data_IF_182251665487
#
_entry.id   IF_182251665487
#
_cell.length_a   1.000
_cell.length_b   1.000
_cell.length_c   1.000
_cell.angle_alpha   90.00
_cell.angle_beta   90.00
_cell.angle_gamma   90.00
#
_symmetry.space_group_name_H-M   'P 1'
#
loop_
_entity.id
_entity.type
_entity.pdbx_description
1 polymer ?
#
# COMPACT_ATOMS: atom_id res chain seq x y z
N UNK A 1 -21.80 -7.92 7.00
CA UNK A 1 -20.69 -8.32 7.60
C UNK A 1 -20.85 -8.90 9.19
N UNK A 2 -20.71 -8.02 9.58
CA UNK A 2 -20.62 -8.28 11.41
C UNK A 2 -21.43 -9.66 11.82
N UNK A 3 -22.38 -9.91 11.24
CA UNK A 3 -23.48 -11.16 11.58
C UNK A 3 -22.79 -12.47 10.40
N UNK A 4 -22.35 -12.64 9.82
CA UNK A 4 -21.84 -14.10 9.42
C UNK A 4 -20.95 -14.59 9.61
N UNK A 5 -20.81 -15.82 10.70
CA UNK A 5 -20.07 -16.34 11.13
C UNK A 5 -18.98 -17.37 10.74
N UNK A 6 -18.96 -17.68 9.43
CA UNK A 6 -18.25 -18.29 8.18
C UNK A 6 -17.10 -16.92 7.97
N UNK A 7 -17.51 -15.65 7.52
CA UNK A 7 -16.55 -14.98 7.16
C UNK A 7 -16.15 -14.07 8.37
N UNK A 8 -16.52 -14.23 9.24
CA UNK A 8 -15.64 -14.12 10.75
C UNK A 8 -14.38 -15.15 11.33
N UNK A 9 -15.30 -16.38 11.06
CA UNK A 9 -13.63 -17.31 10.99
C UNK A 9 -12.83 -17.50 9.93
N UNK A 10 -13.11 -16.83 8.24
CA UNK A 10 -12.20 -16.76 7.37
C UNK A 10 -11.00 -15.78 7.73
N UNK A 11 -11.72 -14.89 8.89
CA UNK A 11 -10.65 -13.09 9.17
C UNK A 11 -9.34 -13.70 9.52
N UNK A 12 -8.65 -12.67 9.39
CA UNK A 12 -6.98 -13.00 9.80
C UNK A 12 -7.21 -12.41 11.27
N UNK A 13 -6.23 -13.47 12.33
CA UNK A 13 -6.08 -12.66 13.25
C UNK A 13 -5.12 -11.57 14.18
N UNK A 14 -5.28 -11.20 14.77
CA UNK A 14 -4.39 -9.83 15.06
C UNK A 14 -3.10 -10.14 14.99
N UNK A 15 -2.49 -10.93 15.43
CA UNK A 15 -1.16 -11.43 15.30
C UNK A 15 -0.90 -11.67 13.60
N UNK A 16 -1.71 -11.93 13.00
CA UNK A 16 -1.40 -12.52 11.60
C UNK A 16 -1.37 -11.06 10.57
N UNK A 17 -2.28 -10.00 11.02
CA UNK A 17 -2.25 -8.46 10.73
C UNK A 17 -1.26 -8.23 10.73
N UNK A 18 -0.67 -8.48 11.94
CA UNK A 18 0.50 -7.30 12.44
C UNK A 18 1.58 -7.76 11.72
N UNK A 19 1.86 -9.37 11.68
CA UNK A 19 3.23 -9.81 10.81
C UNK A 19 2.94 -9.31 9.88
N UNK A 20 2.07 -9.39 8.91
CA UNK A 20 1.37 -9.40 7.74
C UNK A 20 1.96 -7.80 7.31
N UNK A 21 1.25 -7.14 8.17
CA UNK A 21 1.33 -5.33 8.28
C UNK A 21 3.08 -5.04 8.14
N UNK A 22 3.47 -5.67 8.98
CA UNK A 22 5.14 -5.66 9.22
C UNK A 22 5.88 -6.01 7.49
N UNK A 23 5.72 -7.11 6.74
CA UNK A 23 6.08 -7.42 5.53
C UNK A 23 5.44 -7.22 4.48
N UNK A 24 4.21 -6.84 4.63
CA UNK A 24 4.07 -6.28 3.51
C UNK A 24 4.17 -5.18 2.49
N UNK A 25 5.42 -4.77 3.27
CA UNK A 25 6.04 -2.80 2.07
C UNK A 25 6.70 -3.81 0.80
N UNK A 26 7.40 -2.62 0.18
CA UNK A 26 7.95 -2.77 -0.89
C UNK A 26 9.58 -3.30 0.10
N UNK A 27 10.55 -3.41 -0.64
CA UNK A 27 11.89 -4.13 -0.78
C UNK A 27 12.41 -2.57 -0.13
N UNK A 28 12.60 -1.15 -0.65
CA UNK A 28 12.91 -0.07 -0.59
C UNK A 28 12.12 0.31 0.51
N UNK A 29 11.14 0.14 0.76
CA UNK A 29 10.66 0.95 1.81
C UNK A 29 11.10 -0.38 3.36
N UNK A 30 10.85 -1.62 3.36
CA UNK A 30 11.73 -2.28 4.31
C UNK A 30 13.12 -2.12 4.75
N UNK A 31 13.68 -2.06 3.81
CA UNK A 31 15.38 -1.53 3.95
C UNK A 31 15.38 0.10 4.34
N UNK A 32 14.18 1.25 4.12
CA UNK A 32 14.49 2.40 4.55
C UNK A 32 14.06 2.21 6.15
N UNK A 33 13.14 1.06 6.16
CA UNK A 33 12.43 1.43 8.05
C UNK A 33 13.71 0.74 8.52
N UNK A 34 14.40 -0.08 8.30
CA UNK A 34 16.04 -0.45 8.98
C UNK A 34 17.15 0.60 8.96
N UNK A 35 17.29 1.40 7.45
CA UNK A 35 18.13 2.47 7.72
C UNK A 35 17.50 3.53 8.92
N UNK A 36 16.29 3.54 8.72
CA UNK A 36 15.68 4.35 10.21
C UNK A 36 16.07 4.01 11.35
N UNK A 37 15.88 2.70 11.56
CA UNK A 37 15.94 2.32 12.99
C UNK A 37 17.58 2.48 13.42
N UNK A 38 18.52 1.87 12.12
CA UNK A 38 19.94 1.81 12.79
C UNK A 38 20.81 3.44 13.02
N UNK A 39 20.03 4.21 12.09
CA UNK A 39 20.09 5.52 12.41
C UNK A 39 19.55 6.37 13.68
N UNK A 40 18.32 5.59 14.07
CA UNK A 40 18.03 6.24 15.48
C UNK A 40 18.85 5.50 16.58
N UNK A 41 19.31 4.45 16.28
CA UNK A 41 20.13 3.53 17.32
C UNK A 41 21.49 4.67 17.09
N UNK A 42 21.82 4.92 16.46
CA UNK A 42 23.30 6.13 16.28
C UNK A 42 23.50 7.39 16.68
N UNK A 43 22.01 7.56 16.55
CA UNK A 43 21.59 9.10 17.05
C UNK A 43 21.27 9.19 18.56
N UNK A 44 20.98 7.41 19.05
CA UNK A 44 20.72 7.85 20.85
C UNK A 44 21.65 7.37 21.39
N UNK A 45 23.00 6.79 21.04
CA UNK A 45 24.11 6.84 20.86
C UNK A 45 25.15 8.44 21.32
N UNK A 46 25.07 8.96 20.30
CA UNK A 46 25.37 10.43 20.11
C UNK A 46 24.69 11.18 20.69
N UNK A 47 23.44 11.08 21.32
CA UNK A 47 22.94 11.74 22.13
C UNK A 47 23.34 11.40 23.93
N UNK A 48 23.58 10.34 23.76
CA UNK A 48 24.58 9.98 25.07
C UNK A 48 26.00 11.02 25.45
N UNK A 49 26.48 10.55 24.36
CA UNK A 49 27.91 11.45 24.53
C UNK A 49 27.44 12.71 24.88
N UNK A 50 26.71 13.43 24.77
CA UNK A 50 26.19 15.06 25.26
C UNK A 50 25.69 15.18 26.23
N UNK A 51 24.92 14.06 26.86
CA UNK A 51 24.46 14.34 28.49
C UNK A 51 25.25 13.02 28.88
N UNK A 52 26.03 13.04 29.89
CA UNK A 52 26.24 11.93 31.20
C UNK A 52 25.27 11.98 32.22
N UNK A 53 24.67 11.24 31.91
CA UNK A 53 23.73 10.69 32.84
C UNK A 53 24.34 9.64 33.99
N UNK A 54 24.86 10.02 35.10
CA UNK A 54 25.45 8.42 35.82
C UNK A 54 24.18 7.17 36.05
N UNK A 55 22.66 7.74 35.42
CA UNK A 55 22.10 6.41 35.12
C UNK A 55 22.50 5.06 34.59
N UNK A 56 23.32 4.63 34.05
CA UNK A 56 23.75 4.00 32.67
C UNK A 56 25.40 3.48 33.04
N UNK A 57 25.99 3.63 34.30
CA UNK A 57 27.41 2.99 34.30
C UNK A 57 27.08 1.36 35.24
N UNK A 58 26.73 0.66 34.01
CA UNK A 58 27.10 -0.72 34.06
C UNK A 58 28.53 -1.18 33.47
N UNK A 59 28.70 -2.08 34.70
CA UNK A 59 29.98 -2.26 34.98
C UNK A 59 30.97 -2.99 34.03
N UNK A 60 32.15 -2.21 33.24
CA UNK A 60 33.13 -2.12 32.18
C UNK A 60 33.97 -3.79 32.62
N UNK A 61 33.31 -4.40 34.18
CA UNK A 61 34.29 -5.32 34.19
C UNK A 61 33.56 -6.49 33.47
N UNK A 62 32.73 -6.95 32.95
CA UNK A 62 32.04 -8.59 32.63
C UNK A 62 32.60 -8.56 30.99
N UNK A 63 33.13 -7.65 30.18
CA UNK A 63 32.92 -7.09 29.00
C UNK A 63 33.74 -8.13 27.76
N UNK A 64 34.80 -8.80 27.94
CA UNK A 64 36.07 -9.56 27.57
C UNK A 64 35.06 -10.69 26.82
N UNK A 65 34.12 -11.37 27.64
CA UNK A 65 33.69 -12.84 26.87
C UNK A 65 32.44 -12.60 26.08
N UNK A 66 31.90 -11.12 27.04
CA UNK A 66 30.46 -10.81 25.99
C UNK A 66 30.46 -9.67 25.02
N UNK A 67 31.64 -9.39 24.48
CA UNK A 67 32.12 -8.50 23.27
C UNK A 67 32.82 -9.71 22.21
N UNK A 68 33.33 -10.68 22.73
CA UNK A 68 33.60 -11.61 21.28
C UNK A 68 32.86 -13.15 21.46
N UNK A 69 31.08 -12.80 21.61
CA UNK A 69 29.94 -13.29 21.86
C UNK A 69 29.21 -12.30 20.45
N UNK A 70 29.60 -11.42 20.65
CA UNK A 70 28.82 -10.01 19.70
C UNK A 70 29.12 -9.72 18.99
N UNK A 71 30.81 -9.69 18.55
CA UNK A 71 31.42 -9.68 17.43
C UNK A 71 30.76 -11.06 16.25
N UNK A 72 30.47 -12.13 16.75
CA UNK A 72 30.22 -13.48 16.07
C UNK A 72 28.95 -13.54 15.79
N UNK A 73 28.54 -13.25 16.59
CA UNK A 73 26.94 -13.35 16.15
C UNK A 73 26.26 -12.51 14.77
N UNK A 74 26.50 -11.21 14.56
CA UNK A 74 26.03 -10.55 12.26
C UNK A 74 26.42 -11.92 11.41
N UNK A 75 27.91 -12.76 11.83
CA UNK A 75 27.53 -13.85 11.07
C UNK A 75 26.90 -14.88 11.03
N UNK A 76 26.49 -15.29 12.35
CA UNK A 76 25.32 -16.40 12.48
C UNK A 76 23.93 -15.90 12.02
N UNK A 77 23.42 -14.70 11.88
CA UNK A 77 22.59 -14.21 11.42
C UNK A 77 22.46 -13.83 9.93
N UNK A 78 23.21 -13.57 9.22
CA UNK A 78 23.70 -14.38 7.78
C UNK A 78 23.38 -15.01 7.46
N UNK A 79 24.19 -16.21 8.59
CA UNK A 79 24.07 -17.30 7.94
C UNK A 79 22.69 -17.98 7.75
N UNK A 80 21.96 -17.94 9.23
CA UNK A 80 20.83 -17.96 9.37
C UNK A 80 19.95 -17.62 8.07
N UNK A 81 19.79 -16.21 7.69
CA UNK A 81 19.25 -15.65 6.83
C UNK A 81 19.29 -16.16 5.61
N UNK A 82 20.32 -16.45 4.96
CA UNK A 82 20.54 -17.29 3.62
C UNK A 82 20.26 -18.36 3.70
N UNK A 83 20.09 -19.46 4.35
CA UNK A 83 20.06 -20.77 4.77
C UNK A 83 17.65 -20.85 4.65
N UNK A 84 17.60 -19.49 5.43
CA UNK A 84 16.25 -19.25 5.20
C UNK A 84 15.72 -19.03 3.89
N UNK A 85 16.51 -17.49 3.00
CA UNK A 85 16.30 -17.31 1.69
C UNK A 85 16.58 -18.85 0.33
N UNK A 86 17.18 -19.43 0.79
CA UNK A 86 17.30 -21.06 0.31
C UNK A 86 16.24 -21.98 0.30
N UNK A 87 15.63 -22.21 1.40
CA UNK A 87 14.61 -23.28 1.83
C UNK A 87 13.30 -21.97 1.06
N UNK A 88 12.92 -20.94 1.12
CA UNK A 88 11.87 -20.79 0.88
C UNK A 88 11.99 -20.22 -0.47
N UNK A 89 13.06 -20.12 -1.55
CA UNK A 89 13.17 -20.62 -3.23
C UNK A 89 12.73 -21.69 -3.49
N UNK A 90 13.55 -22.99 -2.55
CA UNK A 90 13.33 -24.41 -2.79
C UNK A 90 11.52 -24.63 -3.11
N UNK A 91 11.11 -24.10 -1.82
CA UNK A 91 9.70 -24.05 -1.87
C UNK A 91 8.39 -23.50 -2.63
N UNK A 92 9.15 -22.34 -3.18
CA UNK A 92 8.81 -21.73 -4.13
C UNK A 92 8.89 -22.61 -5.57
N UNK A 93 10.27 -23.21 -5.74
CA UNK A 93 10.20 -24.09 -7.54
C UNK A 93 9.40 -25.61 -7.28
N UNK A 94 9.44 -25.97 -5.97
CA UNK A 94 7.91 -27.44 -5.84
C UNK A 94 6.72 -26.67 -6.50
N UNK A 95 6.12 -25.92 -5.53
CA UNK A 95 5.10 -25.20 -5.65
C UNK A 95 4.66 -24.80 -7.52
N UNK A 96 5.60 -23.93 -7.71
CA UNK A 96 5.18 -23.65 -9.06
C UNK A 96 5.15 -25.34 -9.56
N UNK A 97 6.01 -26.07 -9.65
CA UNK A 97 6.10 -27.12 -10.21
C UNK A 97 4.90 -28.04 -10.06
N UNK A 98 4.12 -28.00 -8.87
CA UNK A 98 2.95 -28.47 -8.65
C UNK A 98 1.82 -27.93 -9.32
N UNK A 99 2.03 -26.54 -9.22
CA UNK A 99 0.97 -25.86 -9.94
C UNK A 99 0.92 -26.06 -11.24
N UNK A 100 2.03 -26.40 -12.20
CA UNK A 100 2.26 -26.14 -13.54
C UNK A 100 1.62 -27.70 -13.90
N UNK A 101 2.00 -28.55 -12.96
CA UNK A 101 1.10 -30.39 -13.46
C UNK A 101 -0.29 -29.97 -13.25
N UNK A 102 -0.59 -29.02 -12.72
CA UNK A 102 -2.43 -28.79 -11.92
C UNK A 102 -3.00 -28.12 -12.71
N UNK A 103 -2.80 -27.24 -13.72
CA UNK A 103 -3.09 -26.29 -14.31
C UNK A 103 -3.37 -25.16 -13.36
N UNK A 104 -2.79 -24.74 -12.20
CA UNK A 104 -3.92 -24.36 -11.27
C UNK A 104 -3.12 -22.72 -11.22
N UNK A 105 -3.01 -22.04 -12.39
CA UNK A 105 -2.87 -20.36 -12.52
C UNK A 105 -3.35 -19.68 -11.28
N UNK A 106 -4.46 -19.98 -11.34
CA UNK A 106 -4.96 -18.29 -10.28
C UNK A 106 -4.92 -18.89 -8.44
N UNK A 107 -4.70 -20.55 -8.48
CA UNK A 107 -4.33 -20.67 -7.18
C UNK A 107 -2.52 -19.91 -6.85
N UNK A 108 -2.13 -20.23 -7.28
CA UNK A 108 -0.71 -19.66 -7.44
C UNK A 108 -0.36 -17.72 -6.84
N UNK A 109 -1.39 -17.52 -7.66
CA UNK A 109 -1.67 -16.12 -6.95
C UNK A 109 -2.55 -15.88 -5.29
N UNK A 110 -3.12 -16.79 -5.10
CA UNK A 110 -3.97 -16.74 -3.95
C UNK A 110 -2.52 -17.54 -3.00
N UNK A 111 -2.06 -18.28 -3.59
CA UNK A 111 -0.90 -19.04 -2.79
C UNK A 111 0.23 -17.61 -2.57
N UNK A 112 0.92 -16.90 -3.25
CA UNK A 112 1.70 -16.34 -3.20
C UNK A 112 1.16 -14.97 -2.29
N UNK A 113 -0.02 -14.47 -2.18
CA UNK A 113 -0.62 -13.65 -1.26
C UNK A 113 -0.83 -14.01 0.47
N UNK A 114 -1.28 -15.40 0.20
CA UNK A 114 -1.44 -15.90 1.49
C UNK A 114 -0.24 -16.23 2.24
N UNK A 115 1.13 -16.85 1.31
CA UNK A 115 2.07 -17.06 2.00
C UNK A 115 3.11 -15.86 2.66
N UNK A 116 2.82 -15.06 2.06
CA UNK A 116 3.53 -13.40 2.24
C UNK A 116 4.75 -13.53 1.73
N UNK A 117 5.23 -14.29 0.19
CA UNK A 117 6.16 -14.56 -0.17
C UNK A 117 6.95 -13.59 -0.47
N UNK A 118 6.74 -12.64 -1.24
CA UNK A 118 7.42 -11.27 -1.51
C UNK A 118 7.65 -10.56 -0.40
N UNK A 119 6.86 -9.71 0.27
CA UNK A 119 7.35 -9.51 1.56
C UNK A 119 8.03 -9.69 2.74
N UNK A 120 8.42 -11.41 2.53
CA UNK A 120 9.27 -12.40 3.42
C UNK A 120 10.34 -12.07 2.76
N UNK A 121 10.50 -12.45 1.46
CA UNK A 121 11.93 -12.48 0.59
C UNK A 121 12.33 -10.98 0.34
N UNK A 122 11.76 -10.38 0.64
CA UNK A 122 12.35 -8.61 0.49
C UNK A 122 12.85 -8.56 1.95
N UNK A 123 11.83 -8.93 2.79
CA UNK A 123 12.73 -8.87 4.25
C UNK A 123 13.70 -9.49 4.21
N UNK A 124 14.10 -10.77 4.00
CA UNK A 124 15.07 -11.22 4.26
C UNK A 124 16.44 -10.55 3.91
N UNK A 125 16.08 -10.22 2.52
CA UNK A 125 17.33 -9.57 1.67
C UNK A 125 17.18 -8.34 2.09
N UNK A 126 16.19 -7.53 2.76
CA UNK A 126 16.80 -6.22 3.37
C UNK A 126 18.12 -6.08 4.49
N UNK A 127 17.39 -7.45 5.16
CA UNK A 127 18.30 -7.99 6.52
C UNK A 127 19.68 -8.07 6.14
N UNK A 128 19.83 -9.30 5.10
CA UNK A 128 21.22 -9.54 4.53
C UNK A 128 22.02 -8.53 3.89
N UNK A 129 21.43 -7.64 3.13
CA UNK A 129 22.19 -6.29 2.87
C UNK A 129 22.54 -5.10 4.09
N UNK A 130 21.66 -5.21 5.43
CA UNK A 130 22.13 -4.68 6.39
C UNK A 130 23.15 -5.19 6.95
N UNK A 131 23.10 -6.73 7.52
CA UNK A 131 24.28 -7.21 8.00
C UNK A 131 25.18 -7.14 7.43
N UNK A 132 25.54 -7.51 5.87
CA UNK A 132 26.40 -7.19 5.25
C UNK A 132 27.50 -5.83 4.89
N UNK A 133 26.32 -4.91 5.19
CA UNK A 133 26.95 -3.32 4.86
C UNK A 133 27.74 -3.17 6.64
N UNK A 134 26.76 -3.82 7.48
CA UNK A 134 27.42 -4.05 9.15
C UNK A 134 28.77 -4.54 9.11
N UNK A 135 28.50 -5.77 8.28
CA UNK A 135 30.01 -6.45 8.55
C UNK A 135 31.21 -5.81 7.83
N UNK A 136 30.99 -5.16 6.77
CA UNK A 136 32.27 -4.09 6.00
C UNK A 136 32.26 -2.80 6.61
N UNK A 137 31.38 -2.54 7.73
CA UNK A 137 30.86 -1.33 7.90
C UNK A 137 32.26 -0.05 7.98
N UNK A 138 32.71 0.27 6.79
CA UNK A 138 33.85 1.24 7.01
C UNK A 138 33.50 2.98 7.57
N UNK A 139 32.20 2.80 7.63
CA UNK A 139 31.92 3.99 8.07
C UNK A 139 31.97 4.34 9.81
N UNK A 140 31.74 3.46 10.60
CA UNK A 140 31.73 3.27 12.17
C UNK A 140 32.66 3.29 11.98
N UNK A 141 34.39 2.36 11.46
CA UNK A 141 35.74 2.38 11.59
C UNK A 141 36.08 4.15 11.50
N UNK A 142 35.36 4.78 10.32
CA UNK A 142 35.51 5.85 9.83
C UNK A 142 35.04 7.13 11.21
N UNK A 143 33.94 6.97 11.36
CA UNK A 143 33.15 7.69 12.53
C UNK A 143 34.16 8.09 13.87
N UNK A 144 34.39 6.18 14.33
CA UNK A 144 35.21 6.72 15.62
C UNK A 144 36.55 7.16 15.03
N UNK A 145 37.10 7.11 14.34
CA UNK A 145 38.40 7.85 13.99
C UNK A 145 38.44 9.01 13.82
N UNK A 146 36.75 9.80 13.21
CA UNK A 146 37.34 11.48 12.89
C UNK A 146 36.44 11.90 14.74
N UNK A 147 35.51 10.76 15.25
CA UNK A 147 35.01 11.46 16.86
C UNK A 147 35.75 11.24 17.74
N UNK A 148 36.90 10.53 17.71
CA UNK A 148 37.68 10.19 18.78
C UNK A 148 36.75 8.80 20.00
N UNK A 149 35.85 9.06 19.95
CA UNK A 149 35.14 8.54 20.95
C UNK A 149 35.44 6.39 20.99
N UNK A 150 35.86 6.42 22.12
CA UNK A 150 35.72 4.91 22.51
C UNK A 150 34.52 3.83 22.46
N UNK A 151 34.11 2.94 21.60
CA UNK A 151 33.20 1.88 20.95
C UNK A 151 32.90 1.43 22.63
N UNK A 152 31.18 1.87 22.70
CA UNK A 152 30.28 1.42 23.46
C UNK A 152 29.63 -0.06 23.66
N UNK A 153 29.96 -0.96 24.28
CA UNK A 153 29.87 -2.11 24.10
C UNK A 153 27.70 -2.19 24.18
N UNK A 154 27.26 -0.85 24.97
CA UNK A 154 25.96 -1.25 25.33
C UNK A 154 25.55 -0.74 23.87
N UNK A 155 26.12 0.38 22.84
CA UNK A 155 25.71 0.17 21.44
C UNK A 155 25.34 -0.59 20.71
N UNK A 156 26.67 -1.94 20.48
CA UNK A 156 26.38 -3.09 19.87
C UNK A 156 25.97 -3.92 20.17
N UNK A 157 25.34 -3.98 21.51
CA UNK A 157 24.30 -4.84 22.04
C UNK A 157 22.94 -4.65 21.35
N UNK A 158 22.84 -3.25 21.76
CA UNK A 158 21.35 -2.30 21.36
C UNK A 158 21.00 -2.75 19.53
N UNK A 159 22.13 -2.67 18.90
CA UNK A 159 22.10 -2.51 17.43
C UNK A 159 21.86 -4.26 17.61
N UNK A 160 22.45 -5.01 17.75
CA UNK A 160 22.50 -6.63 17.66
C UNK A 160 21.10 -7.05 18.04
N UNK A 161 20.95 -6.74 19.30
CA UNK A 161 19.28 -7.05 19.69
C UNK A 161 18.06 -6.52 18.49
N UNK A 162 18.04 -5.36 18.30
CA UNK A 162 17.50 -4.83 17.32
C UNK A 162 17.39 -5.91 15.80
N UNK A 163 18.71 -6.04 15.09
CA UNK A 163 18.58 -7.60 14.22
C UNK A 163 18.34 -8.53 14.88
N UNK A 164 18.28 -9.05 15.98
CA UNK A 164 17.72 -9.97 16.42
C UNK A 164 16.10 -10.64 16.68
N UNK A 165 15.62 -9.13 17.04
CA UNK A 165 14.28 -9.23 16.83
C UNK A 165 13.64 -9.46 15.31
N UNK A 166 14.19 -8.50 14.31
CA UNK A 166 13.86 -8.59 13.27
C UNK A 166 14.15 -9.99 12.34
N UNK A 167 15.09 -10.17 12.68
CA UNK A 167 15.23 -11.76 12.67
C UNK A 167 14.43 -13.11 13.41
N UNK A 168 13.81 -12.53 14.22
CA UNK A 168 12.72 -13.74 14.84
C UNK A 168 11.51 -12.96 13.82
N UNK A 169 11.40 -11.98 13.47
CA UNK A 169 10.01 -11.54 12.58
C UNK A 169 10.24 -12.37 11.74
N UNK A 170 11.73 -12.35 11.00
CA UNK A 170 11.56 -13.07 9.13
C UNK A 170 11.74 -14.69 9.93
N UNK A 171 11.81 -15.08 10.70
CA UNK A 171 11.59 -16.55 11.17
C UNK A 171 9.91 -17.20 11.42
N UNK A 172 9.16 -15.98 11.94
CA UNK A 172 7.94 -16.37 12.11
C UNK A 172 7.41 -16.42 10.59
N UNK A 173 8.34 -15.25 9.94
CA UNK A 173 7.04 -14.80 8.62
C UNK A 173 7.49 -16.05 7.54
N UNK A 174 8.64 -16.82 7.80
CA UNK A 174 8.91 -17.81 7.37
C UNK A 174 8.61 -19.43 7.71
N UNK A 175 8.42 -19.50 9.27
CA UNK A 175 7.37 -20.85 9.72
C UNK A 175 5.99 -20.49 9.07
N UNK A 176 5.12 -19.38 8.81
CA UNK A 176 4.02 -18.98 8.32
C UNK A 176 4.30 -19.48 6.89
N UNK A 177 5.12 -19.34 6.54
CA UNK A 177 5.18 -19.54 4.84
C UNK A 177 5.24 -21.05 4.08
N UNK A 178 5.80 -21.65 5.62
CA UNK A 178 6.54 -23.12 4.74
C UNK A 178 5.15 -23.64 5.29
N UNK A 179 4.40 -23.31 6.71
CA UNK A 179 2.88 -23.91 6.77
C UNK A 179 1.51 -23.56 5.65
N UNK A 180 2.06 -22.59 5.12
CA UNK A 180 1.16 -22.49 4.14
C UNK A 180 1.43 -23.05 2.94
N UNK A 181 2.82 -23.14 2.18
CA UNK A 181 2.94 -24.52 1.58
C UNK A 181 2.61 -25.46 1.46
N UNK A 182 2.66 -25.90 2.91
CA UNK A 182 1.99 -27.40 3.39
C UNK A 182 0.16 -27.13 3.41
N UNK A 183 -0.01 -26.52 3.49
CA UNK A 183 -1.61 -26.61 3.16
C UNK A 183 -1.92 -26.11 2.02
N UNK A 184 -0.92 -25.75 1.02
CA UNK A 184 -1.62 -25.69 -0.48
C UNK A 184 -1.15 -26.81 -1.24
N UNK A 185 -0.16 -27.74 -0.63
CA UNK A 185 -0.36 -28.95 -1.22
C UNK A 185 -1.11 -30.28 -0.76
N UNK A 186 -1.85 -29.74 0.25
CA UNK A 186 -3.39 -30.38 0.64
C UNK A 186 -4.87 -29.69 -0.32
N UNK A 187 -5.59 -30.13 -1.44
CA UNK A 187 -6.52 -30.17 -1.84
C UNK A 187 -7.45 -30.01 -0.75
N UNK A 188 -7.48 -30.28 0.14
CA UNK A 188 -8.54 -29.72 1.17
C UNK A 188 -8.72 -28.11 1.84
N UNK A 189 -6.90 -28.27 2.11
CA UNK A 189 -6.55 -26.98 2.49
C UNK A 189 -6.77 -26.18 1.59
N UNK A 190 -6.60 -26.16 0.18
CA UNK A 190 -6.40 -25.17 -0.91
C UNK A 190 -7.68 -24.54 -0.94
N UNK A 191 -8.80 -24.97 -0.81
CA UNK A 191 -10.27 -24.43 -0.40
C UNK A 191 -10.25 -23.13 0.96
N UNK A 192 -9.94 -24.06 1.96
CA UNK A 192 -9.66 -22.85 2.99
C UNK A 192 -9.14 -21.62 2.68
N UNK A 193 -7.63 -21.91 1.37
CA UNK A 193 -7.18 -20.80 1.51
C UNK A 193 -7.71 -19.68 0.38
N UNK A 194 -8.19 -20.34 -0.17
CA UNK A 194 -9.02 -19.50 -1.44
C UNK A 194 -10.39 -18.83 -0.41
N UNK A 195 -10.91 -19.18 0.44
CA UNK A 195 -11.84 -18.46 1.80
C UNK A 195 -11.61 -17.62 2.61
N UNK A 196 -10.26 -17.81 2.76
CA UNK A 196 -9.41 -16.71 3.28
C UNK A 196 -9.16 -15.74 2.50
N UNK A 197 -8.42 -16.13 1.70
CA UNK A 197 -8.09 -15.22 0.31
C UNK A 197 -9.45 -14.20 -0.02
N UNK A 198 -10.60 -14.73 -0.48
CA UNK A 198 -11.53 -14.37 -0.54
C UNK A 198 -12.26 -12.99 0.55
N UNK A 199 -12.39 -13.53 1.59
CA UNK A 199 -12.80 -13.09 2.68
C UNK A 199 -11.81 -11.74 3.34
N UNK A 200 -10.84 -11.93 3.16
CA UNK A 200 -9.75 -10.78 3.27
C UNK A 200 -9.06 -9.98 2.32
N UNK A 201 -9.01 -10.41 0.94
CA UNK A 201 -8.56 -9.40 -0.05
C UNK A 201 -9.85 -9.38 -1.51
N UNK A 202 -10.07 -10.03 -2.08
CA UNK A 202 -10.58 -9.83 -3.21
C UNK A 202 -11.94 -9.36 -2.80
N UNK A 203 -12.61 -9.65 -1.73
CA UNK A 203 -14.43 -8.89 -1.06
C UNK A 203 -14.25 -7.53 -0.90
N UNK A 204 -12.94 -7.54 0.05
CA UNK A 204 -13.51 -5.91 0.48
C UNK A 204 -12.95 -5.12 -0.61
N UNK A 205 -12.14 -5.35 -1.84
CA UNK A 205 -11.73 -4.56 -2.83
C UNK A 205 -12.79 -4.31 -3.74
N UNK A 206 -13.25 -5.35 -3.99
CA UNK A 206 -14.58 -5.56 -4.70
C UNK A 206 -15.76 -4.69 -4.26
N UNK A 207 -16.08 -4.62 -2.33
CA UNK A 207 -16.91 -4.50 -2.14
C UNK A 207 -16.49 -2.51 -1.95
N UNK A 208 -15.36 -2.20 -1.73
CA UNK A 208 -14.54 -1.03 -1.84
C UNK A 208 -15.01 -0.32 -2.99
N UNK A 209 -15.08 -1.09 -4.82
CA UNK A 209 -15.14 -0.78 -5.51
C UNK A 209 -16.73 -0.35 -5.93
N UNK A 210 -17.58 -1.51 -5.56
CA UNK A 210 -18.91 -1.46 -5.32
C UNK A 210 -19.86 0.00 -4.77
N UNK A 211 -18.80 0.28 -4.19
CA UNK A 211 -19.14 1.41 -2.93
C UNK A 211 -18.99 2.86 -2.96
N UNK A 212 -17.59 3.00 -4.14
CA UNK A 212 -17.05 3.66 -4.81
C UNK A 212 -18.25 4.08 -5.62
N UNK A 213 -18.54 3.23 -6.69
CA UNK A 213 -19.15 3.27 -7.46
C UNK A 213 -21.01 3.60 -7.28
N UNK A 214 -21.23 3.07 -5.92
CA UNK A 214 -22.69 3.64 -5.59
C UNK A 214 -22.88 5.02 -5.10
N UNK A 215 -21.15 5.54 -4.01
CA UNK A 215 -21.18 6.95 -3.66
C UNK A 215 -20.91 8.15 -4.71
N UNK A 216 -20.26 7.54 -5.77
CA UNK A 216 -20.33 8.55 -7.22
C UNK A 216 -21.77 8.27 -7.94
N UNK A 217 -22.52 7.70 -7.90
CA UNK A 217 -23.90 7.54 -8.56
C UNK A 217 -24.96 8.19 -7.52
N UNK A 218 -24.56 7.87 -6.40
CA UNK A 218 -25.26 8.66 -5.55
C UNK A 218 -25.55 10.46 -5.30
N UNK A 219 -24.00 10.89 -5.47
CA UNK A 219 -23.72 12.08 -5.32
C UNK A 219 -24.50 13.34 -6.01
N UNK A 220 -25.52 12.96 -6.68
CA UNK A 220 -27.02 13.31 -7.14
C UNK A 220 -27.94 13.62 -6.44
N UNK A 221 -28.00 12.97 -5.74
CA UNK A 221 -29.48 12.74 -4.84
C UNK A 221 -29.80 13.26 -3.76
N UNK A 222 -29.52 14.91 -3.87
CA UNK A 222 -29.75 16.07 -2.21
C UNK A 222 -29.79 17.08 -3.06
N UNK A 223 -29.76 17.26 -4.46
CA UNK A 223 -30.12 18.89 -5.34
C UNK A 223 -31.43 18.88 -5.23
N UNK A 224 -31.87 19.84 -5.25
CA UNK A 224 -33.50 20.59 -5.77
C UNK A 224 -33.25 20.56 -7.20
N UNK A 225 -33.99 19.86 -8.34
CA UNK A 225 -33.66 19.66 -9.75
C UNK A 225 -34.41 21.50 -10.18
N UNK A 226 -34.82 22.05 -9.28
CA UNK A 226 -34.99 23.86 -10.10
C UNK A 226 -33.87 24.30 -9.80
N UNK A 227 -32.64 24.05 -8.73
CA UNK A 227 -31.42 24.56 -8.77
C UNK A 227 -30.35 23.95 -9.82
N UNK A 228 -29.23 24.78 -9.90
CA UNK A 228 -28.39 24.41 -10.23
C UNK A 228 -27.41 22.86 -9.60
N UNK A 229 -27.41 22.26 -10.60
CA UNK A 229 -27.18 20.91 -9.47
C UNK A 229 -25.80 19.49 -11.10
N UNK A 230 -25.60 19.02 -10.45
CA UNK A 230 -25.12 18.25 -10.86
C UNK A 230 -25.22 16.70 -11.14
N UNK A 231 -25.41 15.56 -12.36
CA UNK A 231 -25.65 14.80 -12.95
C UNK A 231 -24.42 13.60 -12.83
N UNK A 232 -24.18 12.55 -12.07
CA UNK A 232 -23.27 11.47 -12.57
C UNK A 232 -23.62 10.31 -12.91
N UNK A 233 -23.30 10.27 -14.28
CA UNK A 233 -23.19 9.06 -15.30
C UNK A 233 -24.11 9.00 -16.59
N UNK A 234 -23.91 8.13 -17.18
CA UNK A 234 -24.01 7.68 -18.63
C UNK A 234 -25.59 7.46 -19.56
N UNK A 235 -26.63 7.39 -18.48
CA UNK A 235 -27.68 7.51 -18.68
C UNK A 235 -28.26 8.69 -19.91
N UNK A 236 -27.52 9.33 -19.85
CA UNK A 236 -28.29 10.94 -20.94
C UNK A 236 -27.73 10.52 -22.06
N UNK A 237 -28.59 11.39 -23.43
CA UNK A 237 -27.89 11.60 -24.21
C UNK A 237 -27.04 12.70 -24.29
N UNK A 238 -25.84 13.03 -24.65
CA UNK A 238 -24.95 13.83 -24.75
C UNK A 238 -25.34 15.29 -25.41
N UNK A 239 -26.38 16.28 -24.77
CA UNK A 239 -27.25 17.25 -24.62
C UNK A 239 -26.37 18.26 -23.91
N UNK A 240 -25.70 19.69 -24.63
CA UNK A 240 -25.32 20.26 -23.71
C UNK A 240 -23.89 20.89 -24.27
N UNK A 241 -23.61 21.87 -23.85
CA UNK A 241 -22.60 22.61 -24.60
C UNK A 241 -21.14 21.78 -23.71
N UNK A 242 -19.78 21.39 -24.27
CA UNK A 242 -18.97 20.56 -24.03
C UNK A 242 -18.38 21.46 -23.02
N UNK A 243 -17.85 21.41 -22.04
CA UNK A 243 -17.04 22.11 -20.99
C UNK A 243 -15.95 21.69 -20.63
N UNK A 244 -15.55 20.28 -20.74
CA UNK A 244 -14.17 19.71 -20.69
C UNK A 244 -14.29 18.39 -21.51
N UNK A 245 -13.39 18.05 -22.42
CA UNK A 245 -13.26 17.21 -23.47
C UNK A 245 -11.82 16.72 -23.05
N UNK A 246 -11.41 15.52 -23.03
CA UNK A 246 -10.11 14.90 -23.32
C UNK A 246 -9.82 13.72 -23.79
N UNK A 247 -8.96 13.62 -25.16
CA UNK A 247 -8.15 12.17 -25.53
C UNK A 247 -7.88 11.36 -24.73
N UNK A 248 -8.60 10.06 -24.73
CA UNK A 248 -7.98 9.24 -24.30
C UNK A 248 -7.56 8.26 -25.19
N UNK A 249 -6.34 7.76 -24.95
CA UNK A 249 -5.94 6.28 -25.55
C UNK A 249 -6.67 5.50 -26.13
N UNK A 250 -5.75 4.24 -25.98
CA UNK A 250 -5.96 2.91 -26.14
C UNK A 250 -7.02 2.17 -25.49
N UNK A 251 -7.45 3.05 -23.89
CA UNK A 251 -8.29 3.09 -23.05
C UNK A 251 -7.98 3.19 -21.57
N UNK A 252 -8.29 4.32 -21.22
CA UNK A 252 -8.20 4.78 -19.67
C UNK A 252 -9.54 4.46 -18.83
N UNK A 253 -9.75 4.25 -18.03
CA UNK A 253 -10.58 4.13 -16.73
C UNK A 253 -10.54 4.93 -15.55
N UNK A 254 -11.72 6.03 -15.00
CA UNK A 254 -11.78 6.65 -14.08
C UNK A 254 -11.20 5.68 -12.63
N UNK A 255 -10.89 6.32 -12.16
CA UNK A 255 -10.43 5.26 -10.90
C UNK A 255 -10.57 5.84 -9.71
N UNK A 256 -10.32 7.35 -9.68
CA UNK A 256 -11.10 8.15 -8.27
C UNK A 256 -11.27 9.13 -8.38
N UNK A 257 -12.52 9.86 -7.96
CA UNK A 257 -12.92 11.16 -7.81
C UNK A 257 -13.16 11.66 -6.75
N UNK A 258 -12.55 12.87 -6.83
CA UNK A 258 -12.35 13.44 -5.40
C UNK A 258 -13.34 14.72 -5.09
N UNK A 259 -14.87 13.90 -4.64
CA UNK A 259 -16.03 14.59 -4.49
C UNK A 259 -15.82 16.18 -3.72
N UNK A 260 -15.29 15.86 -2.67
CA UNK A 260 -15.10 17.34 -2.07
C UNK A 260 -14.56 18.63 -3.11
N UNK A 261 -13.71 18.12 -4.44
CA UNK A 261 -13.32 19.35 -5.06
C UNK A 261 -14.58 19.56 -5.84
N UNK A 262 -15.12 18.30 -6.55
CA UNK A 262 -16.20 18.88 -7.51
C UNK A 262 -17.32 19.15 -6.59
N UNK A 263 -17.67 18.95 -5.32
CA UNK A 263 -18.82 19.80 -4.69
C UNK A 263 -18.38 20.91 -4.85
N UNK A 264 -17.10 21.55 -4.08
CA UNK A 264 -17.16 22.73 -4.40
C UNK A 264 -16.83 23.66 -5.95
N UNK A 265 -16.57 23.07 -6.62
CA UNK A 265 -16.47 23.46 -8.21
C UNK A 265 -18.40 23.53 -8.38
N UNK A 266 -18.88 22.66 -8.04
CA UNK A 266 -20.70 22.78 -8.59
C UNK A 266 -21.15 24.18 -7.32
N UNK A 267 -20.86 24.17 -6.33
CA UNK A 267 -21.21 25.38 -5.35
C UNK A 267 -20.75 26.43 -5.85
N UNK A 268 -19.57 26.48 -6.42
CA UNK A 268 -19.30 28.04 -7.10
C UNK A 268 -19.81 28.03 -7.99
N UNK A 269 -19.76 27.27 -8.80
CA UNK A 269 -20.73 27.68 -10.09
C UNK A 269 -22.28 27.76 -9.45
N UNK A 270 -22.82 27.51 -9.07
CA UNK A 270 -24.00 27.38 -9.14
C UNK A 270 -24.32 29.11 -8.35
N UNK A 271 -23.09 29.40 -7.58
CA UNK A 271 -24.00 30.83 -7.25
C UNK A 271 -23.55 31.75 -7.97
N UNK A 272 -22.61 31.63 -9.43
CA UNK A 272 -22.42 32.71 -10.43
C UNK A 272 -23.82 32.48 -11.14
N UNK A 273 -24.38 31.14 -11.35
CA UNK A 273 -25.26 31.29 -12.13
C UNK A 273 -26.98 31.73 -11.70
N UNK A 274 -26.59 31.73 -10.42
CA UNK A 274 -28.11 32.71 -9.92
C UNK A 274 -27.49 33.96 -10.00
N UNK A 275 -26.28 34.72 -9.94
CA UNK A 275 -26.44 35.81 -9.87
C UNK A 275 -26.03 36.32 -11.35
N UNK A 276 -25.93 35.74 -12.26
CA UNK A 276 -26.20 35.96 -13.66
C UNK A 276 -27.76 36.28 -14.58
N UNK A 277 -28.53 35.60 -13.60
CA UNK A 277 -30.38 35.36 -14.05
C UNK A 277 -30.34 35.17 -14.66
N UNK A 278 -29.90 34.25 -15.53
CA UNK A 278 -29.94 33.25 -16.69
C UNK A 278 -31.35 32.68 -16.01
N UNK A 279 -32.33 33.11 -16.69
CA UNK A 279 -33.72 32.61 -16.36
C UNK A 279 -33.66 30.81 -16.77
N UNK A 280 -34.21 29.84 -16.49
CA UNK A 280 -34.05 28.56 -16.89
C UNK A 280 -34.78 28.54 -17.58
N UNK A 281 -34.61 27.91 -18.85
CA UNK A 281 -34.91 27.42 -19.88
C UNK A 281 -36.35 26.19 -19.66
N UNK A 282 -37.30 26.38 -18.99
CA UNK A 282 -38.08 25.79 -18.51
C UNK A 282 -37.79 25.33 -16.95
N UNK A 283 -38.95 24.41 -16.29
CA UNK A 283 -38.96 23.88 -14.73
C UNK A 283 -37.75 23.19 -14.30
N UNK A 284 -36.80 23.44 -15.19
CA UNK A 284 -35.28 22.45 -15.08
C UNK A 284 -34.36 23.24 -14.64
N UNK A 285 -33.50 23.45 -13.52
CA UNK A 285 -32.41 24.39 -13.21
C UNK A 285 -31.24 23.83 -14.52
N UNK A 286 -30.48 24.75 -14.39
CA UNK A 286 -29.19 24.24 -15.41
C UNK A 286 -28.20 23.10 -15.01
N UNK A 287 -27.99 22.22 -15.37
CA UNK A 287 -27.01 21.21 -14.72
C UNK A 287 -25.56 20.81 -15.10
N UNK A 288 -25.02 20.57 -14.79
CA UNK A 288 -23.52 19.38 -15.40
C UNK A 288 -23.39 18.26 -15.24
N UNK A 289 -23.11 17.62 -16.23
CA UNK A 289 -23.23 16.44 -16.50
C UNK A 289 -21.77 15.62 -16.44
N UNK A 290 -21.77 15.15 -15.78
CA UNK A 290 -20.25 13.95 -15.85
C UNK A 290 -20.79 12.80 -15.97
N UNK A 291 -20.45 12.23 -17.60
CA UNK A 291 -20.56 11.17 -18.35
C UNK A 291 -19.38 10.07 -18.20
N UNK A 292 -18.50 10.42 -17.37
CA UNK A 292 -17.39 9.07 -16.70
C UNK A 292 -18.08 8.39 -15.62
N UNK A 293 -17.84 7.12 -16.30
CA UNK A 293 -18.17 5.90 -15.08
C UNK A 293 -17.18 6.10 -14.41
N UNK A 294 -17.07 5.17 -13.07
CA UNK A 294 -15.73 4.86 -12.52
C UNK A 294 -15.64 3.00 -12.76
N UNK A 295 -15.12 2.50 -13.17
CA UNK A 295 -14.70 0.85 -13.90
C UNK A 295 -15.12 1.08 -15.67
N UNK A 296 -15.47 2.18 -16.25
CA UNK A 296 -15.92 1.69 -17.28
C UNK A 296 -14.48 2.26 -18.42
N UNK A 297 -14.25 1.89 -19.87
CA UNK A 297 -13.15 2.35 -20.35
C UNK A 297 -13.56 3.10 -21.46
N UNK A 298 -12.67 3.87 -21.51
CA UNK A 298 -12.81 5.39 -21.96
C UNK A 298 -11.81 5.50 -23.58
N UNK A 299 -12.48 5.65 -24.71
CA UNK A 299 -11.21 6.06 -25.39
C UNK A 299 -11.79 7.13 -26.19
N UNK A 300 -10.69 7.08 -27.22
CA UNK A 300 -11.05 8.84 -28.49
C UNK A 300 -11.08 9.82 -27.56
N UNK A 301 -11.54 10.69 -28.01
CA UNK A 301 -12.39 12.33 -27.73
C UNK A 301 -13.35 11.61 -27.37
N UNK A 302 -13.33 11.79 -25.67
CA UNK A 302 -14.82 12.13 -25.06
C UNK A 302 -14.93 13.22 -24.54
N UNK A 303 -15.75 13.75 -24.47
CA UNK A 303 -16.49 14.65 -23.60
C UNK A 303 -17.34 14.56 -22.34
N UNK A 304 -16.28 14.36 -21.20
CA UNK A 304 -16.54 13.65 -20.05
C UNK A 304 -17.43 15.20 -19.19
N UNK A 305 -17.50 16.13 -19.41
CA UNK A 305 -17.58 17.34 -18.79
C UNK A 305 -18.82 17.99 -19.91
N UNK A 306 -20.03 18.05 -19.43
CA UNK A 306 -21.12 18.80 -20.68
C UNK A 306 -21.98 20.07 -19.64
N UNK A 307 -22.16 20.67 -20.41
CA UNK A 307 -23.26 21.38 -19.38
C UNK A 307 -24.52 22.03 -20.42
N UNK A 308 -25.96 21.67 -19.01
CA UNK A 308 -26.71 21.78 -20.53
C UNK A 308 -27.25 23.50 -19.62
N UNK A 309 -27.65 24.84 -20.26
CA UNK A 309 -27.82 25.74 -19.20
C UNK A 309 -26.76 26.52 -18.66
N UNK A 310 -27.31 27.82 -18.40
CA UNK A 310 -26.27 28.12 -16.84
C UNK A 310 -25.08 29.06 -17.64
N UNK A 311 -24.12 29.62 -17.12
CA UNK A 311 -22.94 30.08 -17.10
C UNK A 311 -21.66 28.78 -17.71
N UNK A 312 -20.86 29.44 -18.36
CA UNK A 312 -19.54 28.17 -18.44
C UNK A 312 -18.77 28.44 -17.42
N UNK A 313 -17.99 27.46 -17.73
CA UNK A 313 -17.06 26.98 -16.48
C UNK A 313 -16.24 27.97 -16.87
N UNK A 314 -15.03 28.97 -15.55
CA UNK A 314 -14.42 29.24 -15.70
C UNK A 314 -13.15 28.46 -15.69
N UNK A 315 -11.78 28.90 -16.54
CA UNK A 315 -10.61 28.18 -16.60
C UNK A 315 -9.55 27.56 -15.05
N UNK A 316 -10.41 28.34 -14.35
CA UNK A 316 -9.85 27.67 -12.78
C UNK A 316 -10.86 26.60 -12.25
N UNK A 317 -12.41 26.91 -12.67
CA UNK A 317 -12.96 25.66 -12.52
C UNK A 317 -12.82 24.35 -13.37
N UNK A 318 -12.13 24.56 -14.23
CA UNK A 318 -12.20 23.28 -15.29
C UNK A 318 -10.84 22.50 -14.79
N UNK A 319 -9.71 23.91 -14.38
CA UNK A 319 -8.51 23.36 -13.49
C UNK A 319 -9.08 22.43 -12.94
N UNK A 320 -9.59 22.54 -11.85
CA UNK A 320 -9.88 22.08 -10.72
C UNK A 320 -10.28 20.58 -10.97
N UNK A 321 -11.52 20.91 -11.88
CA UNK A 321 -12.21 19.45 -12.44
C UNK A 321 -10.91 18.03 -12.84
N UNK A 322 -10.19 18.84 -13.66
CA UNK A 322 -9.33 17.89 -14.01
C UNK A 322 -8.47 17.35 -13.58
N UNK A 323 -8.27 17.86 -11.95
CA UNK A 323 -7.49 17.43 -10.77
C UNK A 323 -8.62 16.17 -9.77
N UNK A 324 -9.79 16.53 -9.83
CA UNK A 324 -11.02 16.05 -9.07
C UNK A 324 -11.16 14.70 -9.41
N UNK A 325 -10.76 14.33 -11.12
CA UNK A 325 -11.26 13.35 -11.65
C UNK A 325 -9.63 12.38 -12.10
N UNK A 326 -9.51 11.42 -11.11
CA UNK A 326 -8.25 10.56 -11.81
C UNK A 326 -8.30 9.54 -12.72
N UNK A 327 -7.98 9.53 -14.04
CA UNK A 327 -7.82 8.71 -14.94
C UNK A 327 -6.35 7.74 -14.86
N UNK A 328 -6.85 6.92 -14.98
CA UNK A 328 -5.47 5.24 -15.18
C UNK A 328 -5.64 5.04 -16.53
N UNK A 329 -4.54 4.57 -16.85
CA UNK A 329 -3.99 3.91 -18.62
C UNK A 329 -4.66 2.55 -18.15
N UNK A 330 -5.31 1.46 -18.94
CA UNK A 330 -5.44 0.60 -18.60
C UNK A 330 -3.88 -0.56 -19.14
N UNK A 331 -2.98 -0.40 -18.18
CA UNK A 331 -1.93 -1.59 -18.70
C UNK A 331 -2.00 -3.34 -18.41
N UNK A 332 -3.05 -3.50 -18.96
CA UNK A 332 -3.53 -4.97 -18.55
C UNK A 332 -3.51 -5.66 -19.76
N UNK A 333 -3.63 -4.91 -20.74
CA UNK A 333 -3.69 -5.67 -22.33
C UNK A 333 -2.14 -5.39 -22.75
N UNK A 334 -1.25 -5.39 -22.43
CA UNK A 334 0.18 -4.97 -23.55
C UNK A 334 1.05 -5.69 -23.09
#
# INVERSE_FOLDING_TARGET
MKRNKVARRARYGRAHRFVRFLLTATFGILLARYLLLDLAVINLEGYRTHFPSGLFALSEESDVGARSLIEKLPALFLAVQVGLLTIISLALALVTLIAQREDATTDIKVYYHESMFFGMAASGLALVVVLVVQLFWPLQSLFRLLAGTSPSAIFDFLLLAAHALWLVVNLIGAAHFVAVTFEFVQPSARKRLRERYTANAAMPEQLAATLRHHIYLGADSGFDKTEPHAVFGSMFRPTGAIEIEQDFGDGSNLVDVHLRLVRWVINRWAIRCKCASETPSGNVGPRLIFTSIPGRKLSGEVAWCLRDGGVPLSSFEKWILWWAFRFEEDVRDA
#
